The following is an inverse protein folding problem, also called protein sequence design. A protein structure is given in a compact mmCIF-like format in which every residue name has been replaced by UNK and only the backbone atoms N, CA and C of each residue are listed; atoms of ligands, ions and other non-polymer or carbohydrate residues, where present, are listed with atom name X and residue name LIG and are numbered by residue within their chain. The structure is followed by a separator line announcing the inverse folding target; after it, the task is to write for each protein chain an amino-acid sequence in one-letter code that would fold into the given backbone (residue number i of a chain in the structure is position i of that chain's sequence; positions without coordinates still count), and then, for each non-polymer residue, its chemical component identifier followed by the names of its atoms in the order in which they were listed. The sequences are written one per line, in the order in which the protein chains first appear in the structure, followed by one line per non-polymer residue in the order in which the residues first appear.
data_IF_257955448737
#
_entry.id   IF_257955448737
#
_cell.length_a   1.000
_cell.length_b   1.000
_cell.length_c   1.000
_cell.angle_alpha   90.00
_cell.angle_beta   90.00
_cell.angle_gamma   90.00
#
_symmetry.space_group_name_H-M   'P 1'
#
loop_
_entity.id
_entity.type
_entity.pdbx_description
1 polymer ?
#
# COMPACT_ATOMS: atom_id res chain seq x y z
N UNK A 1 8.34 -11.42 -29.63
CA UNK A 1 7.15 -10.43 -29.41
C UNK A 1 6.61 -9.41 -28.24
N UNK A 2 6.64 -8.55 -28.02
CA UNK A 2 5.79 -8.35 -26.71
C UNK A 2 4.60 -7.55 -26.79
N UNK A 3 3.69 -8.28 -25.57
CA UNK A 3 2.35 -7.90 -25.38
C UNK A 3 2.54 -6.11 -25.52
N UNK A 4 1.69 -5.49 -26.31
CA UNK A 4 1.01 -4.00 -26.44
C UNK A 4 0.14 -3.96 -26.17
N UNK A 5 -0.09 -3.18 -25.07
CA UNK A 5 -1.60 -2.21 -24.95
C UNK A 5 -2.02 -1.21 -26.06
N UNK A 6 -2.95 -1.37 -26.87
CA UNK A 6 -3.79 -1.29 -28.11
C UNK A 6 -4.07 0.04 -27.65
N UNK A 7 -4.62 0.44 -26.07
CA UNK A 7 -5.30 1.75 -25.92
C UNK A 7 -3.89 3.00 -25.22
N UNK A 8 -3.26 2.39 -24.18
CA UNK A 8 -2.27 3.45 -23.48
C UNK A 8 -0.80 3.30 -24.49
N UNK A 9 -0.81 2.41 -25.27
CA UNK A 9 0.32 1.65 -26.33
C UNK A 9 1.71 1.56 -25.45
N UNK A 10 1.37 1.15 -24.19
CA UNK A 10 2.38 0.45 -23.56
C UNK A 10 2.87 -0.23 -23.44
N UNK A 11 4.07 -0.66 -23.77
CA UNK A 11 4.74 -2.16 -23.72
C UNK A 11 5.04 -3.08 -22.40
N UNK A 12 5.23 -4.08 -22.25
CA UNK A 12 5.07 -5.27 -21.53
C UNK A 12 6.69 -4.72 -21.00
N UNK A 13 6.59 -4.86 -19.87
CA UNK A 13 7.82 -4.81 -18.99
C UNK A 13 7.93 -6.10 -18.26
N UNK A 14 8.75 -6.94 -19.04
CA UNK A 14 8.88 -8.13 -18.15
C UNK A 14 9.87 -8.34 -17.38
N UNK A 15 10.99 -7.83 -17.37
CA UNK A 15 12.00 -7.14 -15.80
C UNK A 15 11.00 -6.86 -14.56
N UNK A 16 9.92 -5.69 -14.38
CA UNK A 16 9.32 -5.70 -13.41
C UNK A 16 8.71 -6.38 -12.89
N UNK A 17 7.88 -7.00 -13.99
CA UNK A 17 7.23 -8.39 -13.57
C UNK A 17 7.71 -9.45 -12.78
N UNK A 18 9.04 -9.89 -13.32
CA UNK A 18 9.73 -11.04 -12.70
C UNK A 18 10.36 -10.44 -11.21
N UNK A 19 10.54 -9.43 -11.16
CA UNK A 19 11.21 -8.52 -9.94
C UNK A 19 9.75 -8.62 -8.88
N UNK A 20 8.43 -8.10 -9.08
CA UNK A 20 7.70 -8.26 -8.37
C UNK A 20 7.47 -9.73 -7.93
N UNK A 21 7.30 -10.88 -8.91
CA UNK A 21 7.09 -12.08 -8.75
C UNK A 21 7.90 -12.63 -7.91
N UNK A 22 9.49 -12.66 -8.10
CA UNK A 22 10.39 -13.16 -6.88
C UNK A 22 9.96 -12.05 -5.66
N UNK A 23 9.86 -10.71 -5.61
CA UNK A 23 9.28 -10.66 -4.19
C UNK A 23 8.06 -10.95 -3.79
N UNK A 24 7.24 -11.64 -4.33
CA UNK A 24 5.97 -11.83 -3.86
C UNK A 24 6.20 -13.58 -3.50
N UNK A 25 7.17 -14.62 -4.04
CA UNK A 25 7.51 -15.61 -3.66
C UNK A 25 7.58 -15.82 -2.35
N UNK A 26 8.47 -14.48 -2.00
CA UNK A 26 8.88 -14.62 -0.31
C UNK A 26 7.63 -14.70 0.72
N UNK A 27 6.66 -14.36 0.18
CA UNK A 27 5.75 -13.79 1.19
C UNK A 27 4.74 -14.98 0.93
N UNK A 28 4.56 -15.87 -0.28
CA UNK A 28 3.43 -16.83 -0.17
C UNK A 28 4.15 -17.50 -1.23
N UNK A 29 3.29 -18.90 -1.44
CA UNK A 29 3.56 -19.98 -2.60
C UNK A 29 3.34 -19.85 -4.03
N UNK A 30 2.13 -18.83 -4.54
CA UNK A 30 1.52 -18.86 -5.35
C UNK A 30 1.95 -17.18 -6.41
N UNK A 31 2.31 -17.06 -7.38
CA UNK A 31 2.31 -15.80 -8.09
C UNK A 31 1.23 -15.44 -8.93
N UNK A 32 1.49 -14.33 -9.53
CA UNK A 32 0.50 -13.49 -10.27
C UNK A 32 -0.04 -14.68 -11.66
N UNK A 33 1.29 -15.26 -12.08
CA UNK A 33 0.89 -16.37 -13.34
C UNK A 33 -0.16 -17.37 -13.03
N UNK A 34 -0.09 -17.77 -12.05
CA UNK A 34 -1.44 -18.69 -11.44
C UNK A 34 -2.68 -18.22 -11.46
N UNK A 35 -2.87 -16.83 -11.76
CA UNK A 35 -4.40 -16.36 -11.88
C UNK A 35 -5.14 -16.55 -12.70
N UNK A 36 -6.02 -17.49 -12.82
CA UNK A 36 -7.00 -17.91 -13.89
C UNK A 36 -8.37 -16.70 -14.43
N UNK A 37 -7.97 -15.82 -12.95
CA UNK A 37 -9.07 -14.44 -13.78
C UNK A 37 -10.68 -14.81 -13.40
N UNK A 38 -10.89 -15.48 -12.10
CA UNK A 38 -12.24 -15.99 -11.66
C UNK A 38 -13.21 -14.80 -11.16
N UNK A 39 -12.63 -13.76 -11.47
CA UNK A 39 -13.16 -11.94 -10.65
C UNK A 39 -13.49 -12.77 -8.89
N UNK A 40 -13.59 -13.85 -8.14
CA UNK A 40 -13.57 -13.21 -7.21
C UNK A 40 -12.89 -12.51 -5.89
N UNK A 41 -11.48 -12.12 -6.30
CA UNK A 41 -11.48 -10.80 -5.62
C UNK A 41 -12.08 -9.52 -5.85
N UNK A 42 -12.66 -9.14 -7.07
CA UNK A 42 -13.35 -8.16 -7.38
C UNK A 42 -14.64 -8.34 -6.58
N UNK A 43 -15.42 -9.35 -6.59
CA UNK A 43 -16.60 -9.60 -5.98
C UNK A 43 -16.88 -9.56 -4.82
N UNK A 44 -15.30 -9.39 -4.07
CA UNK A 44 -15.80 -9.47 -2.56
C UNK A 44 -15.25 -7.97 -2.09
N UNK A 45 -14.54 -7.12 -3.14
CA UNK A 45 -13.93 -6.18 -2.77
C UNK A 45 -14.81 -4.77 -2.45
N UNK A 46 -15.07 -4.07 -1.42
CA UNK A 46 -15.43 -3.25 -0.94
C UNK A 46 -15.04 -1.78 -1.74
N UNK A 47 -13.44 -1.57 -2.19
CA UNK A 47 -13.46 0.08 -2.63
C UNK A 47 -13.57 -0.72 -4.05
N UNK A 48 -14.49 -2.44 -4.77
CA UNK A 48 -14.73 -1.73 -6.07
C UNK A 48 -16.21 -0.86 -6.23
N UNK A 49 -16.80 -1.13 -5.11
CA UNK A 49 -18.29 -0.85 -5.12
C UNK A 49 -18.21 0.96 -4.98
N UNK A 50 -16.97 1.39 -4.38
CA UNK A 50 -17.47 2.55 -4.03
C UNK A 50 -15.77 3.68 -5.02
N UNK A 51 -15.02 3.15 -5.34
CA UNK A 51 -13.88 3.52 -5.30
C UNK A 51 -12.76 2.53 -7.07
N UNK A 52 -14.18 1.49 -7.54
CA UNK A 52 -13.51 0.90 -8.96
C UNK A 52 -12.67 0.44 -8.59
N UNK A 53 -12.17 0.12 -7.57
CA UNK A 53 -11.24 -1.34 -7.24
C UNK A 53 -11.34 -2.34 -7.85
N UNK A 54 -10.24 -2.88 -9.24
CA UNK A 54 -10.66 -4.44 -9.63
C UNK A 54 -9.72 -5.13 -9.51
N UNK A 55 -9.31 -5.74 -8.12
CA UNK A 55 -8.11 -6.53 -8.10
C UNK A 55 -7.80 -7.52 -9.28
N UNK A 56 -9.08 -8.21 -9.78
CA UNK A 56 -8.79 -9.42 -10.71
C UNK A 56 -7.85 -8.52 -11.91
N UNK A 57 -8.23 -7.48 -12.27
CA UNK A 57 -7.25 -6.84 -13.52
C UNK A 57 -6.27 -6.41 -13.31
N UNK A 58 -5.82 -5.59 -11.73
CA UNK A 58 -4.75 -5.46 -11.03
C UNK A 58 -3.66 -6.77 -11.45
N UNK A 59 -3.92 -7.90 -11.04
CA UNK A 59 -3.32 -8.93 -11.26
C UNK A 59 -3.20 -9.34 -12.90
N UNK A 60 -4.02 -9.18 -13.78
CA UNK A 60 -4.12 -9.41 -14.99
C UNK A 60 -2.74 -8.60 -15.62
N UNK A 61 -2.64 -7.33 -15.38
CA UNK A 61 -2.32 -6.15 -16.18
C UNK A 61 -0.52 -6.74 -15.72
N UNK A 62 -0.59 -6.81 -14.07
CA UNK A 62 0.33 -7.50 -13.88
C UNK A 62 1.44 -8.63 -14.70
N UNK A 63 0.16 -9.94 -15.00
CA UNK A 63 0.56 -10.89 -15.38
C UNK A 63 1.14 -10.69 -16.67
N UNK A 64 0.56 -9.17 -17.65
CA UNK A 64 0.82 -9.24 -19.12
C UNK A 64 2.19 -7.77 -19.06
N UNK A 65 2.93 -7.67 -17.74
CA UNK A 65 3.55 -6.46 -17.30
C UNK A 65 3.80 -5.38 -17.96
N UNK A 66 2.32 -4.87 -17.63
CA UNK A 66 1.94 -3.63 -17.82
C UNK A 66 1.98 -3.20 -16.44
N UNK A 67 2.80 -2.82 -16.03
CA UNK A 67 3.21 -2.11 -14.28
C UNK A 67 3.01 -0.85 -15.11
N UNK A 68 3.69 0.02 -15.56
CA UNK A 68 3.43 1.58 -15.75
C UNK A 68 1.81 2.08 -15.13
N UNK A 69 1.21 1.24 -15.83
CA UNK A 69 -0.52 1.73 -15.70
C UNK A 69 -0.75 1.44 -14.99
N UNK A 70 -0.60 0.42 -14.07
CA UNK A 70 -0.88 0.40 -12.26
C UNK A 70 -0.16 1.23 -12.07
N UNK A 71 1.20 1.48 -11.80
CA UNK A 71 2.01 2.67 -10.72
C UNK A 71 1.39 3.92 -10.98
N UNK A 72 1.13 4.19 -12.17
CA UNK A 72 0.46 5.35 -12.14
C UNK A 72 -1.00 5.98 -12.06
N UNK A 73 -1.75 4.90 -11.99
CA UNK A 73 -2.90 4.72 -11.23
C UNK A 73 -3.15 5.09 -10.22
N UNK A 74 -4.37 6.05 -9.79
CA UNK A 74 -4.60 6.56 -8.10
C UNK A 74 -5.32 5.31 -8.15
N UNK A 75 -5.92 3.99 -8.48
CA UNK A 75 -6.21 3.20 -8.30
C UNK A 75 -6.01 1.93 -6.87
N UNK A 76 -4.60 2.32 -6.98
CA UNK A 76 -3.86 1.42 -6.37
C UNK A 76 -4.31 1.93 -5.14
N UNK A 77 -4.29 3.03 -4.73
CA UNK A 77 -4.15 3.73 -3.53
C UNK A 77 -5.74 3.55 -2.23
N UNK A 78 -6.71 3.35 -3.28
CA UNK A 78 -8.06 3.00 -2.96
C UNK A 78 -8.19 1.43 -2.19
N UNK A 79 -6.95 0.53 -2.81
CA UNK A 79 -7.34 -0.86 -0.85
C UNK A 79 -7.12 -0.29 0.07
N UNK A 80 -8.20 -0.66 0.83
CA UNK A 80 -8.30 -0.81 2.25
C UNK A 80 -7.12 -1.75 2.65
N UNK A 81 -6.44 -2.38 2.51
CA UNK A 81 -5.74 -3.80 3.11
C UNK A 81 -6.91 -4.57 3.95
N UNK A 82 -7.65 -4.84 3.57
CA UNK A 82 -8.79 -5.68 4.24
C UNK A 82 -8.58 -7.08 4.09
N UNK A 83 -7.50 -7.82 3.48
CA UNK A 83 -7.05 -8.84 2.92
C UNK A 83 -8.22 -10.09 2.82
N UNK A 84 -9.46 -9.36 2.31
CA UNK A 84 -10.28 -10.52 1.47
C UNK A 84 -9.88 -11.12 0.34
N UNK A 85 -9.63 -10.43 -0.63
CA UNK A 85 -9.17 -11.27 -1.70
C UNK A 85 -8.03 -12.05 -0.76
N UNK A 86 -6.58 -12.16 -0.20
CA UNK A 86 -6.00 -13.25 0.13
C UNK A 86 -6.84 -14.73 0.52
N UNK A 87 -7.35 -14.53 1.51
CA UNK A 87 -8.02 -15.44 2.04
C UNK A 87 -9.40 -16.35 0.85
N UNK A 88 -9.90 -15.33 0.10
CA UNK A 88 -10.74 -16.19 -0.69
C UNK A 88 -9.98 -16.74 -2.01
N UNK A 89 -8.89 -16.40 -2.18
CA UNK A 89 -8.38 -16.87 -3.78
C UNK A 89 -8.28 -18.30 -3.84
N UNK A 90 -8.68 -18.93 -4.67
CA UNK A 90 -9.04 -20.32 -4.69
C UNK A 90 -7.21 -20.73 -5.50
N UNK A 91 -6.26 -19.79 -5.67
CA UNK A 91 -4.82 -19.95 -6.69
C UNK A 91 -4.06 -19.05 -5.78
N UNK A 92 -4.96 -18.51 -4.37
CA UNK A 92 -3.90 -18.08 -3.48
C UNK A 92 -2.71 -17.01 -3.64
N UNK A 93 -3.20 -16.40 -5.23
CA UNK A 93 -2.20 -15.39 -5.50
C UNK A 93 -2.27 -13.91 -4.56
N UNK A 94 -2.76 -14.11 -3.87
CA UNK A 94 -3.39 -12.81 -2.64
C UNK A 94 -2.85 -10.93 -3.64
N UNK A 95 -4.33 -10.62 -4.19
CA UNK A 95 -3.90 -9.40 -5.02
C UNK A 95 -3.71 -8.11 -3.97
N UNK A 96 -3.92 -8.26 -2.59
CA UNK A 96 -3.66 -7.42 -1.70
C UNK A 96 -1.85 -7.49 -1.85
N UNK A 97 -1.08 -8.11 -1.92
CA UNK A 97 0.24 -8.52 -1.68
C UNK A 97 1.24 -7.63 -2.85
N UNK A 98 0.25 -8.19 -4.00
CA UNK A 98 0.20 -6.97 -5.24
C UNK A 98 0.49 -5.82 -5.08
N UNK A 99 -1.02 -5.21 -4.62
CA UNK A 99 -0.99 -4.07 -4.61
C UNK A 99 0.13 -3.47 -3.80
N UNK A 100 0.39 -4.00 -2.49
CA UNK A 100 1.80 -3.57 -1.71
C UNK A 100 2.93 -3.29 -2.17
N UNK A 101 3.05 -4.15 -3.35
CA UNK A 101 4.51 -4.08 -4.18
C UNK A 101 4.30 -2.75 -5.28
N UNK A 102 3.19 -2.86 -5.87
CA UNK A 102 2.79 -1.38 -6.60
C UNK A 102 2.90 -0.37 -5.93
N UNK A 103 2.34 0.18 -4.83
CA UNK A 103 2.64 0.94 -3.81
C UNK A 103 4.39 1.77 -3.69
N UNK A 104 4.73 0.01 -3.02
CA UNK A 104 6.00 0.34 -2.87
C UNK A 104 6.92 1.31 -4.11
N UNK A 105 6.61 0.34 -5.44
CA UNK A 105 7.06 1.02 -6.58
C UNK A 105 6.73 2.46 -7.10
N UNK A 106 5.58 3.01 -6.59
CA UNK A 106 5.21 4.05 -7.10
C UNK A 106 6.05 4.85 -5.83
N UNK A 107 6.04 4.65 -4.87
CA UNK A 107 7.00 5.40 -3.69
C UNK A 107 8.20 5.42 -4.48
N UNK A 108 8.53 4.55 -4.74
CA UNK A 108 10.31 4.54 -4.92
C UNK A 108 10.78 5.29 -6.45
N UNK A 109 9.78 5.44 -7.42
CA UNK A 109 9.61 6.11 -8.63
C UNK A 109 9.62 7.51 -8.88
N UNK A 110 9.03 7.86 -7.18
CA UNK A 110 9.15 9.61 -6.98
C UNK A 110 7.93 10.20 -7.24
N UNK A 111 6.82 9.24 -7.99
CA UNK A 111 5.27 9.74 -7.63
C UNK A 111 4.73 10.53 -6.92
N UNK A 112 4.13 11.10 -6.98
CA UNK A 112 3.26 12.06 -5.93
C UNK A 112 2.25 10.79 -5.28
N UNK A 113 2.39 10.65 -4.27
CA UNK A 113 1.24 9.62 -3.39
C UNK A 113 0.34 10.36 -2.93
N UNK A 114 -1.08 9.96 -2.32
CA UNK A 114 -1.87 11.31 -1.50
C UNK A 114 -1.11 11.47 -0.79
N UNK A 115 -1.81 13.17 -0.32
CA UNK A 115 -1.17 14.14 0.54
C UNK A 115 -1.05 13.40 1.69
N UNK A 116 -2.20 12.48 2.27
CA UNK A 116 -2.71 12.04 3.70
C UNK A 116 -1.42 11.33 3.95
N UNK A 117 -0.79 10.57 3.23
CA UNK A 117 0.59 9.51 3.39
C UNK A 117 1.90 10.49 4.12
N UNK A 118 1.75 11.81 2.87
CA UNK A 118 2.79 12.37 3.37
C UNK A 118 2.95 12.86 4.63
N UNK A 119 1.70 13.77 4.51
CA UNK A 119 1.55 14.62 6.30
C UNK A 119 2.33 13.66 7.25
N UNK A 120 1.49 12.07 7.24
CA UNK A 120 1.35 11.38 8.11
C UNK A 120 2.93 10.88 7.95
N UNK A 121 3.78 10.63 7.51
CA UNK A 121 5.25 10.38 7.34
C UNK A 121 6.13 11.48 7.82
N UNK A 122 5.79 12.75 7.64
CA UNK A 122 6.51 13.95 7.81
C UNK A 122 5.91 13.81 9.56
N UNK A 123 4.99 13.44 9.69
CA UNK A 123 4.84 13.39 11.78
C UNK A 123 5.27 12.36 11.78
N UNK A 124 5.63 11.61 11.44
CA UNK A 124 6.37 10.23 11.97
C UNK A 124 7.92 10.35 12.32
N UNK A 125 8.47 11.06 11.36
CA UNK A 125 9.96 11.47 11.30
C UNK A 125 10.04 12.55 12.12
N UNK A 126 8.66 13.93 12.50
CA UNK A 126 9.44 14.72 13.46
C UNK A 126 9.37 14.13 14.77
N UNK A 127 7.77 13.62 15.78
CA UNK A 127 7.25 13.37 16.48
C UNK A 127 7.53 12.07 16.72
N UNK A 128 7.59 10.90 16.16
CA UNK A 128 7.72 9.38 16.35
C UNK A 128 6.43 9.19 16.31
N UNK A 129 5.59 9.37 15.49
CA UNK A 129 3.69 9.51 15.67
C UNK A 129 3.16 9.91 14.36
N UNK A 130 1.93 9.03 14.16
CA UNK A 130 1.32 9.76 12.99
C UNK A 130 0.78 10.84 13.18
N UNK A 131 -0.19 10.52 14.54
CA UNK A 131 -0.71 11.83 15.23
C UNK A 131 -0.02 12.35 15.75
N UNK A 132 0.08 13.75 16.17
CA UNK A 132 0.38 14.62 17.56
C UNK A 132 -0.83 13.59 18.92
N UNK A 133 -0.33 14.27 19.75
CA UNK A 133 -1.13 14.17 21.34
C UNK A 133 -2.64 15.09 21.08
N UNK A 134 -3.61 14.37 21.11
CA UNK A 134 -4.60 15.23 20.90
C UNK A 134 -6.05 15.40 22.36
N UNK A 135 -6.13 16.58 22.36
CA UNK A 135 -7.07 17.07 23.18
C UNK A 135 -8.53 16.24 22.67
N UNK A 136 -9.10 16.03 23.64
CA UNK A 136 -10.13 15.05 23.06
C UNK A 136 -11.81 15.88 23.79
N UNK A 137 -12.29 16.76 23.11
CA UNK A 137 -13.85 16.92 23.89
C UNK A 137 -14.77 15.95 24.70
N UNK A 138 -14.84 16.00 25.51
CA UNK A 138 -15.70 15.07 26.54
C UNK A 138 -17.73 15.39 25.44
N UNK A 139 -18.67 14.83 26.58
CA UNK A 139 -20.16 14.69 25.94
C UNK A 139 -21.02 16.01 26.78
N UNK A 140 -19.66 16.56 27.93
CA UNK A 140 -19.82 18.01 28.75
C UNK A 140 -19.14 19.07 28.50
N UNK A 141 -18.71 18.97 26.72
CA UNK A 141 -18.18 19.95 26.01
C UNK A 141 -16.64 20.46 27.05
N UNK A 142 -16.61 19.90 27.78
CA UNK A 142 -15.19 19.85 28.61
C UNK A 142 -13.77 19.38 27.98
N UNK A 143 -12.63 20.09 27.43
CA UNK A 143 -11.97 19.78 26.34
C UNK A 143 -10.99 18.38 27.63
N UNK A 144 -10.46 17.61 27.54
CA UNK A 144 -9.43 16.51 28.29
C UNK A 144 -8.43 16.31 27.75
N UNK A 145 -7.44 15.93 28.69
CA UNK A 145 -5.52 15.86 28.28
C UNK A 145 -5.98 14.12 29.28
N UNK A 146 -4.81 13.71 29.04
CA UNK A 146 -4.70 12.57 29.57
C UNK A 146 -3.86 12.80 31.25
N UNK A 147 -3.54 13.74 31.08
CA UNK A 147 -3.21 14.23 32.81
C UNK A 147 -4.61 14.55 33.82
N UNK A 148 -5.45 15.13 33.04
CA UNK A 148 -6.88 14.81 33.60
C UNK A 148 -7.52 13.83 34.03
N UNK A 149 -6.79 12.73 33.47
CA UNK A 149 -7.42 11.41 33.83
C UNK A 149 -6.13 10.54 34.79
N UNK A 150 -5.38 11.16 34.81
CA UNK A 150 -4.26 11.06 35.89
C UNK A 150 -3.16 9.68 35.09
N UNK A 151 -3.46 9.66 34.22
CA UNK A 151 -2.86 8.82 32.71
C UNK A 151 -1.40 9.66 32.77
N UNK A 152 -0.51 8.27 32.40
CA UNK A 152 1.08 8.82 32.16
C UNK A 152 1.15 9.34 30.31
N UNK A 153 2.35 10.40 30.67
CA UNK A 153 2.39 11.38 29.45
C UNK A 153 3.11 9.79 28.20
N UNK A 154 2.97 10.42 26.95
CA UNK A 154 3.29 9.49 25.81
C UNK A 154 4.30 9.47 25.66
N UNK A 155 5.07 7.77 25.85
CA UNK A 155 6.57 8.34 25.46
C UNK A 155 6.69 8.14 24.06
N UNK A 156 7.73 9.78 24.20
CA UNK A 156 8.56 9.47 22.48
C UNK A 156 9.84 8.61 22.54
N UNK A 157 10.04 8.73 21.58
CA UNK A 157 11.56 8.21 20.90
C UNK A 157 12.53 9.16 21.55
N UNK A 158 13.35 7.83 22.59
CA UNK A 158 14.72 8.97 23.15
C UNK A 158 15.51 9.56 22.21
N UNK A 159 15.48 9.56 21.02
CA UNK A 159 16.66 9.62 20.71
C UNK A 159 15.86 10.05 18.96
N UNK A 160 15.32 11.32 18.78
CA UNK A 160 14.99 11.49 17.19
C UNK A 160 15.60 11.62 15.92
N UNK A 161 17.03 11.87 16.40
CA UNK A 161 18.04 11.78 15.33
C UNK A 161 18.53 10.33 14.84
N UNK A 162 18.38 9.73 15.78
CA UNK A 162 18.85 8.16 15.34
C UNK A 162 17.63 7.50 14.97
N UNK A 163 16.28 7.63 15.75
CA UNK A 163 14.84 7.51 14.72
C UNK A 163 14.76 7.78 13.71
N UNK A 164 15.24 8.75 13.28
CA UNK A 164 15.03 9.36 11.81
C UNK A 164 16.01 8.92 10.81
N UNK A 165 17.58 8.55 11.07
CA UNK A 165 18.66 7.82 10.67
C UNK A 165 18.35 6.47 10.02
N UNK A 166 17.16 5.73 11.42
CA UNK A 166 17.33 4.35 10.97
C UNK A 166 15.94 3.95 10.16
N UNK A 167 14.96 4.91 10.04
CA UNK A 167 13.82 4.80 9.00
C UNK A 167 14.64 5.23 7.78
N UNK A 168 15.19 6.56 7.32
CA UNK A 168 15.91 6.59 6.46
C UNK A 168 16.42 5.31 5.66
N UNK A 169 16.81 5.02 6.36
CA UNK A 169 18.07 3.61 6.26
C UNK A 169 17.23 2.87 5.64
N UNK A 170 15.78 2.44 6.47
CA UNK A 170 14.93 1.08 5.70
C UNK A 170 14.15 1.38 4.83
N UNK A 171 14.22 2.90 4.17
CA UNK A 171 13.39 3.28 3.27
C UNK A 171 14.37 3.26 2.25
N UNK A 172 15.42 3.43 2.63
CA UNK A 172 16.56 3.40 1.02
C UNK A 172 16.73 1.75 0.95
N UNK A 173 16.91 1.03 1.75
CA UNK A 173 17.30 -0.19 1.72
C UNK A 173 16.80 -1.64 1.00
N UNK A 174 15.44 -0.79 0.80
CA UNK A 174 14.16 -1.71 0.42
C UNK A 174 13.39 -1.42 -0.59
N UNK A 175 13.47 -0.57 -1.33
CA UNK A 175 13.05 0.16 -2.70
C UNK A 175 14.06 -1.05 -3.57
#
# INVERSE_FOLDING_TARGET
MGIKDLTSMAEAQVDLREEINKRLTKLQDEISDYCFQCVKCTSGCEAHKLLELEPHKVVALLKRGLIDELVYSDVIWTCMSCFKCKERCPQRVAPVDILFALKNMAVASGKQIPGDYTAMLQSILSIGFIQDVQEVPTRNMKTRRRMDLGLPDVSKPKDIGRFQMILTKLAVEKV
#
